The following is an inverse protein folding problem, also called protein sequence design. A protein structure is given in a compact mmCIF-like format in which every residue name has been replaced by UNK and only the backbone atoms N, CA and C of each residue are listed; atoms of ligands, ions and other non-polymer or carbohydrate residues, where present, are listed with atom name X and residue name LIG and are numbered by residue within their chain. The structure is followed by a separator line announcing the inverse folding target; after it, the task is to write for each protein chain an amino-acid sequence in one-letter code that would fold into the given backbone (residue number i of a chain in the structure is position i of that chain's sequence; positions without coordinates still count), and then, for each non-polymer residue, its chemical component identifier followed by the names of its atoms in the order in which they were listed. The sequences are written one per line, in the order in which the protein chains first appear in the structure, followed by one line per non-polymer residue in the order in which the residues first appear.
data_IF_197810794011
#
_entry.id   IF_197810794011
#
_cell.length_a   1.000
_cell.length_b   1.000
_cell.length_c   1.000
_cell.angle_alpha   90.00
_cell.angle_beta   90.00
_cell.angle_gamma   90.00
#
_symmetry.space_group_name_H-M   'P 1'
#
loop_
_entity.id
_entity.type
_entity.pdbx_description
1 polymer ?
#
# COMPACT_ATOMS: atom_id res chain seq x y z
N UNK A 1 -51.28 55.21 6.22
CA UNK A 1 -51.59 54.61 7.89
C UNK A 1 -50.77 54.26 8.57
N UNK A 2 -49.61 54.57 9.35
CA UNK A 2 -49.93 55.48 10.87
C UNK A 2 -49.61 54.54 11.89
N UNK A 3 -49.08 53.42 12.13
CA UNK A 3 -48.39 53.83 13.99
C UNK A 3 -47.10 53.62 14.46
N UNK A 4 -46.80 54.59 14.77
CA UNK A 4 -45.60 55.30 15.60
C UNK A 4 -45.66 54.21 16.76
N UNK A 5 -44.74 54.01 17.85
CA UNK A 5 -43.63 54.74 18.53
C UNK A 5 -43.46 53.90 19.69
N UNK A 6 -42.62 54.28 20.62
CA UNK A 6 -41.62 55.44 20.94
C UNK A 6 -40.65 55.18 21.52
N UNK A 7 -39.30 55.82 20.96
CA UNK A 7 -38.21 56.41 22.27
C UNK A 7 -37.06 55.39 22.17
N UNK A 8 -35.82 55.73 22.10
CA UNK A 8 -35.07 56.99 22.23
C UNK A 8 -33.50 57.21 22.50
N UNK A 9 -32.78 58.30 22.08
CA UNK A 9 -31.66 59.24 22.01
C UNK A 9 -30.56 58.63 22.20
N UNK A 10 -29.68 58.77 21.23
CA UNK A 10 -28.15 59.25 20.65
C UNK A 10 -27.21 60.06 21.99
N UNK A 11 -26.15 59.44 21.69
CA UNK A 11 -25.00 60.31 22.41
C UNK A 11 -24.27 59.73 23.38
N UNK A 12 -23.38 59.36 23.57
CA UNK A 12 -21.99 60.24 23.18
C UNK A 12 -20.39 59.56 23.06
N UNK A 13 -19.94 58.99 22.22
CA UNK A 13 -18.03 59.68 22.46
C UNK A 13 -17.30 58.27 23.10
N UNK A 14 -16.39 57.57 22.88
CA UNK A 14 -15.16 56.93 22.77
C UNK A 14 -14.65 56.90 24.59
N UNK A 15 -13.98 56.23 24.61
CA UNK A 15 -12.73 55.99 25.41
C UNK A 15 -12.52 54.29 25.38
N UNK A 16 -11.40 53.65 24.86
CA UNK A 16 -10.56 52.26 24.73
C UNK A 16 -9.80 52.75 26.36
N UNK A 17 -9.53 51.65 26.92
CA UNK A 17 -8.28 50.79 26.99
C UNK A 17 -8.58 49.17 27.43
N UNK A 18 -7.45 48.33 26.75
CA UNK A 18 -6.53 47.42 26.81
C UNK A 18 -7.30 46.11 27.50
N UNK A 19 -7.37 45.06 26.78
CA UNK A 19 -7.67 43.75 27.91
C UNK A 19 -5.84 43.16 27.97
N UNK A 20 -6.41 43.18 29.16
CA UNK A 20 -4.72 42.41 30.14
C UNK A 20 -5.30 40.78 29.94
N UNK A 21 -4.06 39.86 29.57
CA UNK A 21 -3.24 39.12 29.18
C UNK A 21 -4.57 37.50 29.66
N UNK A 22 -5.20 37.48 28.41
CA UNK A 22 -5.80 35.47 28.20
C UNK A 22 -4.54 35.06 27.18
N UNK A 23 -4.35 33.98 27.87
CA UNK A 23 -4.30 32.87 26.81
C UNK A 23 -3.44 32.89 25.47
N UNK A 24 -2.01 32.89 25.29
CA UNK A 24 -0.95 32.76 24.67
C UNK A 24 -1.20 30.93 24.53
N UNK A 25 -1.90 30.22 23.83
CA UNK A 25 -1.08 29.81 22.81
C UNK A 25 -2.23 29.36 21.73
N UNK A 26 -1.97 29.82 20.49
CA UNK A 26 -2.46 29.43 19.35
C UNK A 26 -2.81 28.24 18.65
N UNK A 27 -3.83 27.86 18.18
CA UNK A 27 -3.84 27.22 17.17
C UNK A 27 -4.43 28.41 15.96
N UNK A 28 -3.42 27.86 14.67
CA UNK A 28 -4.21 28.55 13.84
C UNK A 28 -3.08 29.49 12.72
N UNK A 29 -2.20 28.65 11.74
CA UNK A 29 -2.20 29.13 10.12
C UNK A 29 -1.66 28.32 9.54
N UNK A 30 -2.40 27.72 8.65
CA UNK A 30 -3.12 28.08 7.19
C UNK A 30 -2.07 28.65 6.58
N UNK A 31 -2.09 28.04 5.69
CA UNK A 31 -1.37 28.53 3.49
C UNK A 31 0.34 28.53 4.05
N UNK A 32 0.52 27.71 2.77
CA UNK A 32 1.69 27.79 2.41
C UNK A 32 1.79 28.28 1.10
N UNK A 33 1.91 29.61 1.12
CA UNK A 33 2.18 30.31 -0.39
C UNK A 33 3.27 30.32 -0.60
N UNK A 34 4.04 29.94 -2.06
CA UNK A 34 5.21 30.55 -2.45
C UNK A 34 6.93 29.72 -2.25
N UNK A 35 6.79 29.23 -3.23
CA UNK A 35 8.39 28.44 -2.98
C UNK A 35 9.82 29.66 -2.66
N UNK A 36 10.41 29.57 -1.65
CA UNK A 36 11.78 29.77 -1.26
C UNK A 36 12.25 28.49 -1.09
N UNK A 37 12.76 27.88 -2.04
CA UNK A 37 13.87 26.55 -1.25
C UNK A 37 14.95 26.75 -0.36
N UNK A 38 14.21 26.37 1.27
CA UNK A 38 15.23 26.77 2.34
C UNK A 38 16.27 26.11 1.49
N UNK A 39 17.26 27.15 1.50
CA UNK A 39 18.98 26.72 1.46
C UNK A 39 19.57 26.19 2.60
N UNK A 40 18.87 25.18 3.80
CA UNK A 40 20.10 24.34 4.17
C UNK A 40 20.97 24.97 4.38
N UNK A 41 21.38 25.65 4.84
CA UNK A 41 22.97 25.74 5.24
C UNK A 41 23.54 24.69 4.77
N UNK A 42 25.17 24.00 3.94
CA UNK A 42 26.08 23.39 4.12
C UNK A 42 26.07 22.71 5.40
N UNK A 43 25.88 23.34 6.43
CA UNK A 43 26.20 22.50 7.89
C UNK A 43 25.16 22.08 8.07
N UNK A 44 23.68 22.93 8.04
CA UNK A 44 22.65 21.85 8.23
C UNK A 44 22.46 20.62 7.18
N UNK A 45 22.82 20.57 6.11
CA UNK A 45 22.60 19.82 5.56
C UNK A 45 23.99 18.16 5.70
N UNK A 46 24.86 18.69 6.12
CA UNK A 46 25.89 17.83 6.97
C UNK A 46 25.19 17.53 8.10
N UNK A 47 24.78 18.06 9.14
CA UNK A 47 24.01 17.86 10.17
C UNK A 47 22.86 17.24 9.81
N UNK A 48 22.04 17.20 9.40
CA UNK A 48 21.04 16.08 8.46
C UNK A 48 21.60 14.84 8.57
N UNK A 49 22.46 14.52 7.76
CA UNK A 49 23.37 13.77 7.41
C UNK A 49 23.60 12.59 8.50
N UNK A 50 24.67 13.59 9.36
CA UNK A 50 25.05 13.06 10.75
C UNK A 50 23.90 12.48 11.57
N UNK A 51 23.05 13.12 11.84
CA UNK A 51 21.63 13.13 12.76
C UNK A 51 20.83 11.72 12.05
N UNK A 52 21.39 11.43 10.34
CA UNK A 52 20.05 10.97 9.70
C UNK A 52 19.72 9.43 10.34
N UNK A 53 21.01 8.89 11.03
CA UNK A 53 21.36 7.59 12.02
C UNK A 53 20.13 7.74 12.69
N UNK A 54 20.09 8.44 13.77
CA UNK A 54 18.88 9.01 14.84
C UNK A 54 17.52 9.63 14.83
N UNK A 55 17.48 9.52 13.22
CA UNK A 55 15.78 9.91 12.40
C UNK A 55 15.39 8.80 11.85
N UNK A 56 16.42 7.79 11.44
CA UNK A 56 15.78 6.36 11.07
C UNK A 56 14.64 5.84 12.11
N UNK A 57 13.64 5.88 11.93
CA UNK A 57 12.79 4.55 12.95
C UNK A 57 13.66 3.24 12.37
N UNK A 58 13.71 2.63 13.53
CA UNK A 58 14.15 1.44 13.27
C UNK A 58 14.02 0.11 12.23
N UNK A 59 14.37 -0.09 11.37
CA UNK A 59 13.67 -0.95 10.66
C UNK A 59 12.88 -1.64 10.10
N UNK A 60 11.16 -1.93 10.23
CA UNK A 60 10.56 -2.85 10.58
C UNK A 60 10.91 -3.83 10.40
N UNK A 61 10.36 -4.60 11.49
CA UNK A 61 10.64 -6.17 11.31
C UNK A 61 9.49 -6.60 10.49
N UNK A 62 10.52 -6.94 9.08
CA UNK A 62 9.77 -7.33 7.57
C UNK A 62 9.58 -9.13 8.20
N UNK A 63 8.53 -9.62 8.34
CA UNK A 63 8.31 -10.73 8.64
C UNK A 63 8.66 -11.58 7.03
N UNK A 64 9.81 -12.76 7.04
CA UNK A 64 10.51 -13.52 6.01
C UNK A 64 9.31 -14.26 5.34
N UNK A 65 8.18 -14.74 5.95
CA UNK A 65 7.08 -14.97 5.53
C UNK A 65 5.60 -13.79 6.05
N UNK A 66 5.25 -13.01 4.78
CA UNK A 66 3.69 -12.67 4.85
C UNK A 66 2.83 -14.18 4.77
N UNK A 67 2.53 -14.89 5.93
CA UNK A 67 1.45 -15.61 6.50
C UNK A 67 -0.04 -14.84 5.68
N UNK A 68 -0.25 -14.15 4.73
CA UNK A 68 -1.52 -14.09 3.96
C UNK A 68 -2.51 -14.52 4.87
N UNK A 69 -3.46 -14.07 6.22
CA UNK A 69 -4.48 -14.62 6.40
C UNK A 69 -5.25 -15.05 5.36
N UNK A 70 -5.65 -16.70 5.26
CA UNK A 70 -6.33 -17.22 3.71
C UNK A 70 -8.00 -16.69 4.56
N UNK A 71 -8.64 -15.50 4.84
CA UNK A 71 -10.08 -15.34 4.90
C UNK A 71 -11.12 -15.87 4.30
N UNK A 72 -10.06 -16.54 2.69
CA UNK A 72 -10.85 -17.04 1.73
C UNK A 72 -11.16 -18.45 2.01
N UNK A 73 -12.50 -18.83 2.97
CA UNK A 73 -12.96 -19.88 2.70
C UNK A 73 -13.38 -20.56 1.55
N UNK A 74 -12.09 -21.39 0.86
CA UNK A 74 -12.79 -22.62 -0.20
C UNK A 74 -13.01 -23.39 0.37
N UNK A 75 -14.64 -23.01 -0.59
CA UNK A 75 -15.22 -24.67 -0.04
C UNK A 75 -14.92 -25.89 -1.42
N UNK A 76 -14.51 -27.09 -1.02
CA UNK A 76 -14.34 -28.27 -2.40
C UNK A 76 -15.75 -28.31 -2.99
N UNK A 77 -15.61 -28.22 -4.00
CA UNK A 77 -17.12 -27.88 -5.08
C UNK A 77 -16.78 -29.74 -5.88
N UNK A 78 -17.59 -30.31 -6.05
CA UNK A 78 -18.16 -31.82 -7.10
C UNK A 78 -17.52 -30.72 -8.22
N UNK A 79 -16.85 -31.73 -9.03
CA UNK A 79 -16.39 -31.16 -10.71
C UNK A 79 -17.30 -31.25 -11.31
N UNK A 80 -17.82 -30.61 -12.25
CA UNK A 80 -19.02 -31.31 -13.24
C UNK A 80 -17.56 -31.79 -14.72
N UNK A 81 -18.42 -31.86 -15.89
CA UNK A 81 -17.24 -32.57 -16.77
C UNK A 81 -16.55 -31.35 -17.71
N UNK A 82 -16.95 -30.56 -17.84
CA UNK A 82 -16.29 -29.13 -18.49
C UNK A 82 -15.64 -28.23 -17.52
N UNK A 83 -15.82 -28.74 -16.37
CA UNK A 83 -14.89 -27.39 -15.45
C UNK A 83 -13.96 -27.46 -15.28
N UNK A 84 -12.97 -26.41 -15.82
CA UNK A 84 -11.47 -26.73 -15.39
C UNK A 84 -11.00 -25.72 -14.11
N UNK A 85 -9.78 -26.31 -13.69
CA UNK A 85 -9.55 -25.68 -12.43
C UNK A 85 -8.09 -24.85 -13.05
N UNK A 86 -7.68 -23.75 -12.39
CA UNK A 86 -6.19 -23.31 -13.02
C UNK A 86 -5.19 -23.72 -13.05
N UNK A 87 -4.09 -24.01 -13.45
CA UNK A 87 -3.12 -24.55 -13.09
C UNK A 87 -1.96 -23.62 -12.43
N UNK A 88 -0.73 -24.11 -11.99
CA UNK A 88 0.30 -23.22 -11.24
C UNK A 88 1.62 -23.56 -12.09
N UNK A 89 2.43 -22.55 -12.16
CA UNK A 89 3.52 -22.18 -12.76
C UNK A 89 4.52 -22.74 -11.88
N UNK A 90 5.73 -23.60 -12.18
CA UNK A 90 6.62 -23.97 -11.13
C UNK A 90 8.31 -24.10 -11.94
N UNK A 91 8.79 -24.39 -11.11
CA UNK A 91 10.21 -24.25 -11.37
C UNK A 91 10.86 -25.83 -11.18
N UNK A 92 10.84 -26.48 -11.98
CA UNK A 92 12.10 -27.79 -12.28
C UNK A 92 13.56 -27.78 -12.18
N UNK A 93 13.08 -28.29 -10.59
CA UNK A 93 14.47 -28.22 -9.53
C UNK A 93 15.23 -29.58 -10.10
N UNK A 94 14.73 -30.82 -10.26
CA UNK A 94 15.14 -31.49 -10.35
C UNK A 94 14.75 -33.31 -10.59
N UNK A 95 15.16 -34.21 -10.53
CA UNK A 95 14.77 -35.38 -10.77
C UNK A 95 15.22 -36.41 -9.61
N UNK A 96 14.63 -37.32 -8.78
CA UNK A 96 15.24 -38.00 -7.91
C UNK A 96 13.97 -39.15 -7.83
N UNK A 97 14.61 -40.52 -7.22
CA UNK A 97 13.92 -41.28 -7.04
C UNK A 97 12.95 -41.63 -5.44
N UNK A 98 12.02 -41.87 -5.88
CA UNK A 98 11.21 -42.62 -4.37
C UNK A 98 11.32 -43.75 -4.40
N UNK A 99 11.56 -44.57 -3.15
CA UNK A 99 11.33 -46.06 -2.93
C UNK A 99 9.80 -45.70 -2.35
N UNK A 100 9.01 -46.74 -2.68
CA UNK A 100 7.48 -47.25 -1.98
C UNK A 100 7.81 -48.30 -0.99
N UNK A 101 6.95 -48.39 -0.25
CA UNK A 101 6.67 -49.49 0.85
C UNK A 101 6.73 -50.90 0.50
N UNK A 102 6.53 -51.38 -0.53
CA UNK A 102 6.87 -52.49 -1.44
C UNK A 102 8.27 -52.93 -2.28
N UNK A 103 8.92 -51.71 -2.07
CA UNK A 103 10.35 -51.74 -2.46
C UNK A 103 10.66 -51.31 -3.90
N UNK A 104 9.31 -50.64 -4.74
CA UNK A 104 9.62 -50.03 -6.14
C UNK A 104 10.31 -48.78 -6.18
N UNK A 105 10.79 -48.67 -7.08
CA UNK A 105 11.88 -47.63 -7.33
C UNK A 105 10.89 -46.81 -8.42
N UNK A 106 10.48 -45.20 -7.89
CA UNK A 106 9.78 -44.50 -9.13
C UNK A 106 10.56 -43.54 -8.92
N UNK A 107 10.45 -42.75 -10.41
CA UNK A 107 11.21 -41.70 -10.78
C UNK A 107 10.56 -40.42 -10.56
N UNK A 108 10.50 -39.32 -9.56
CA UNK A 108 9.76 -38.40 -9.48
C UNK A 108 11.07 -37.03 -9.99
N UNK A 109 9.70 -36.18 -10.85
CA UNK A 109 10.02 -34.71 -10.78
C UNK A 109 10.23 -33.77 -9.71
N UNK A 110 11.09 -33.09 -9.52
CA UNK A 110 10.70 -31.74 -7.92
C UNK A 110 10.79 -30.54 -8.89
N UNK A 111 9.17 -29.63 -8.26
CA UNK A 111 9.30 -28.48 -8.93
C UNK A 111 8.66 -27.72 -7.53
N UNK A 112 9.50 -26.70 -7.76
CA UNK A 112 9.55 -25.80 -6.61
C UNK A 112 8.08 -24.81 -6.91
N UNK A 113 7.56 -24.24 -5.92
CA UNK A 113 6.33 -23.14 -6.13
C UNK A 113 7.36 -21.92 -5.64
N UNK A 114 7.59 -20.83 -6.13
CA UNK A 114 8.14 -19.62 -5.30
C UNK A 114 7.33 -18.53 -5.77
N UNK A 115 6.82 -18.29 -4.38
CA UNK A 115 5.45 -16.96 -4.42
C UNK A 115 4.76 -16.25 -5.43
N UNK A 116 4.23 -17.87 -5.58
CA UNK A 116 3.18 -17.81 -6.57
C UNK A 116 1.91 -16.91 -6.61
N UNK A 117 1.81 -15.83 -7.14
CA UNK A 117 0.55 -14.84 -6.69
C UNK A 117 -0.66 -14.56 -8.24
N UNK A 118 -1.45 -14.56 -7.94
CA UNK A 118 -2.60 -14.46 -9.05
C UNK A 118 -2.83 -12.96 -9.57
N UNK A 119 -2.06 -12.42 -10.53
CA UNK A 119 -2.29 -11.36 -11.40
C UNK A 119 -3.27 -10.77 -11.50
N UNK A 120 -4.32 -11.19 -12.46
CA UNK A 120 -5.29 -10.87 -13.15
C UNK A 120 -6.43 -11.85 -13.41
N UNK A 121 -7.64 -11.60 -13.56
CA UNK A 121 -8.72 -12.39 -13.94
C UNK A 121 -9.23 -11.96 -14.85
N UNK A 122 -9.71 -12.60 -15.97
CA UNK A 122 -9.88 -12.62 -17.40
C UNK A 122 -11.37 -13.35 -17.58
N UNK A 123 -12.37 -12.46 -17.26
CA UNK A 123 -13.58 -12.78 -17.72
C UNK A 123 -14.33 -12.37 -19.28
N UNK A 124 -14.73 -13.14 -19.45
CA UNK A 124 -15.91 -13.54 -20.83
C UNK A 124 -16.84 -11.97 -21.28
N UNK A 125 -16.72 -10.91 -20.00
CA UNK A 125 -17.51 -10.02 -20.75
C UNK A 125 -16.64 -8.68 -20.83
N UNK A 126 -15.50 -9.08 -20.24
CA UNK A 126 -13.96 -7.96 -20.43
C UNK A 126 -13.22 -8.33 -21.31
N UNK A 127 -12.92 -9.34 -21.39
CA UNK A 127 -11.82 -9.95 -22.13
C UNK A 127 -11.95 -10.96 -22.82
N UNK A 128 -13.47 -11.38 -23.37
CA UNK A 128 -13.90 -12.27 -24.03
C UNK A 128 -13.55 -13.74 -23.75
N UNK A 129 -13.19 -14.56 -22.85
CA UNK A 129 -12.82 -15.30 -22.78
C UNK A 129 -12.54 -15.79 -20.89
N UNK A 130 -12.39 -16.56 -20.53
CA UNK A 130 -11.86 -17.15 -19.30
C UNK A 130 -10.70 -17.35 -19.22
N UNK A 131 -9.81 -16.79 -18.42
CA UNK A 131 -8.51 -17.38 -18.03
C UNK A 131 -8.01 -16.82 -16.61
N UNK A 132 -7.48 -17.10 -16.25
CA UNK A 132 -6.00 -16.70 -14.63
C UNK A 132 -4.89 -16.10 -15.37
N UNK A 133 -4.84 -15.28 -14.66
CA UNK A 133 -2.93 -14.85 -15.31
C UNK A 133 -2.40 -14.75 -13.63
N UNK A 134 -1.35 -16.10 -13.36
CA UNK A 134 -0.83 -16.17 -12.73
C UNK A 134 1.21 -15.78 -12.60
N UNK A 135 1.98 -15.18 -11.58
CA UNK A 135 2.52 -14.47 -11.79
C UNK A 135 3.76 -15.43 -10.65
N UNK A 136 4.97 -16.14 -11.03
CA UNK A 136 5.92 -16.77 -10.08
C UNK A 136 7.26 -15.97 -10.04
N UNK A 137 7.84 -16.07 -8.54
CA UNK A 137 8.89 -15.48 -8.41
C UNK A 137 9.23 -14.42 -8.00
N UNK A 138 10.43 -13.89 -7.78
CA UNK A 138 10.20 -12.54 -7.66
C UNK A 138 11.89 -11.94 -8.42
N UNK A 139 11.11 -10.55 -8.54
CA UNK A 139 12.19 -10.08 -9.60
C UNK A 139 12.29 -8.50 -9.13
N UNK A 140 14.18 -8.00 -8.92
CA UNK A 140 13.92 -6.75 -8.52
C UNK A 140 13.65 -5.43 -9.42
N UNK A 141 12.57 -4.45 -8.33
CA UNK A 141 12.22 -3.36 -9.24
C UNK A 141 12.99 -2.57 -10.64
N UNK A 142 14.44 -2.20 -9.89
CA UNK A 142 15.41 -1.92 -10.97
C UNK A 142 15.27 -2.69 -12.45
N UNK A 143 15.27 -3.89 -12.77
CA UNK A 143 15.35 -4.63 -13.06
C UNK A 143 14.10 -4.92 -14.25
N UNK A 144 12.81 -3.61 -13.77
CA UNK A 144 11.66 -4.25 -14.34
C UNK A 144 11.43 -2.93 -15.39
N UNK A 145 10.37 -2.87 -16.04
CA UNK A 145 9.65 -1.75 -16.64
C UNK A 145 8.96 -1.27 -16.47
N UNK A 146 8.76 0.37 -16.22
CA UNK A 146 7.52 0.63 -15.43
C UNK A 146 6.20 0.79 -15.87
N UNK A 147 6.09 0.13 -17.46
CA UNK A 147 4.45 -0.71 -17.48
C UNK A 147 4.71 -1.77 -16.81
N UNK A 148 5.31 -2.81 -16.41
CA UNK A 148 5.17 -4.19 -15.42
C UNK A 148 4.98 -3.98 -14.09
N UNK A 149 6.03 -2.64 -13.67
CA UNK A 149 5.70 -2.04 -12.56
C UNK A 149 4.58 -1.80 -11.65
N UNK A 150 3.82 -1.19 -12.65
CA UNK A 150 2.15 -0.09 -12.67
C UNK A 150 1.64 -1.71 -12.93
N UNK A 151 1.26 -2.75 -13.35
CA UNK A 151 0.57 -4.07 -13.49
C UNK A 151 0.70 -5.11 -11.83
N UNK A 152 2.31 -5.21 -11.38
CA UNK A 152 2.49 -5.75 -10.13
C UNK A 152 1.91 -4.96 -8.96
N UNK A 153 1.77 -3.68 -9.14
CA UNK A 153 0.80 -2.93 -8.03
C UNK A 153 -0.11 -2.75 -7.68
N UNK A 154 -1.34 -3.11 -8.96
CA UNK A 154 -2.18 -3.24 -8.99
C UNK A 154 -3.04 -4.72 -9.05
N UNK A 155 -2.28 -5.60 -8.86
CA UNK A 155 -2.24 -7.36 -8.71
C UNK A 155 -2.06 -7.20 -7.17
#
# INVERSE_FOLDING_TARGET
ASRAWPGGRLTTLAATPVPSAAHERSALLSAQPGRRGFFASKWQKRLGHLLESRRRPPVPEIPEAEQLSNDFVLRPLKPILNSKRSGVLAYKIGCMSLWDEWGEKHMVTVCQLDRLHVMKRMTIQRDGYEAVMVGLGYRSIHRQNRGTIGAYIKA
#
